data_IF_751198397352
#
_entry.id   IF_751198397352
#
_cell.length_a   1.000
_cell.length_b   1.000
_cell.length_c   1.000
_cell.angle_alpha   90.00
_cell.angle_beta   90.00
_cell.angle_gamma   90.00
#
_symmetry.space_group_name_H-M   'P 1'
#
loop_
_entity.id
_entity.type
_entity.pdbx_description
1 polymer ?
#
# COMPACT_ATOMS: atom_id res chain seq x y z
N UNK A 1 6.94 13.46 -3.13
CA UNK A 1 5.09 13.85 -3.08
C UNK A 1 4.75 14.57 -1.94
N UNK A 2 4.31 15.84 -2.61
CA UNK A 2 4.12 17.47 -2.01
C UNK A 2 3.11 17.10 -0.97
N UNK A 3 2.40 16.19 -0.54
CA UNK A 3 1.58 15.74 0.08
C UNK A 3 1.99 14.47 1.77
N UNK A 4 2.85 14.20 1.23
CA UNK A 4 3.39 13.07 2.40
C UNK A 4 4.53 13.82 3.21
N UNK A 5 4.32 13.60 4.66
CA UNK A 5 5.00 13.90 5.46
C UNK A 5 5.83 12.70 5.99
N UNK A 6 5.52 11.69 6.02
CA UNK A 6 6.16 11.17 6.62
C UNK A 6 7.68 10.53 5.52
N UNK A 7 8.65 9.98 6.50
CA UNK A 7 9.89 9.76 5.55
C UNK A 7 10.09 8.33 6.78
N UNK A 8 10.27 7.42 5.82
CA UNK A 8 11.00 6.09 6.50
C UNK A 8 12.51 5.98 6.42
N UNK A 9 13.11 6.22 7.42
CA UNK A 9 14.25 6.26 7.81
C UNK A 9 15.02 4.88 7.59
N UNK A 10 15.76 4.08 6.49
CA UNK A 10 15.77 3.10 6.71
C UNK A 10 17.65 2.66 6.75
N UNK A 11 17.68 1.75 8.13
CA UNK A 11 18.99 1.76 8.52
C UNK A 11 18.88 0.04 8.10
N UNK A 12 19.90 -0.32 6.77
CA UNK A 12 20.48 -1.42 5.96
C UNK A 12 21.69 -2.19 6.77
N UNK A 13 21.94 -2.67 6.39
CA UNK A 13 22.66 -3.80 6.90
C UNK A 13 23.84 -3.27 7.36
N UNK A 14 24.42 -2.23 6.20
CA UNK A 14 25.67 -1.85 6.32
C UNK A 14 25.69 -0.62 6.40
N UNK A 15 24.64 0.44 6.78
CA UNK A 15 24.32 1.53 6.94
C UNK A 15 25.20 1.74 8.86
N UNK A 16 25.82 3.08 8.16
CA UNK A 16 26.57 3.56 9.47
C UNK A 16 25.14 4.04 10.84
N UNK A 17 25.42 4.19 11.65
CA UNK A 17 24.88 5.10 12.78
C UNK A 17 25.01 6.18 12.48
N UNK A 18 26.33 6.69 11.85
CA UNK A 18 26.20 8.13 11.99
C UNK A 18 25.77 8.95 10.44
N UNK A 19 25.42 7.73 8.98
CA UNK A 19 25.08 7.72 8.03
C UNK A 19 23.10 8.07 8.19
N UNK A 20 22.85 7.27 8.96
CA UNK A 20 21.72 7.00 9.57
C UNK A 20 20.67 7.86 10.07
N UNK A 21 21.73 8.93 11.29
CA UNK A 21 21.37 9.94 11.67
C UNK A 21 20.96 11.31 11.31
N UNK A 22 22.40 11.36 10.21
CA UNK A 22 22.57 12.16 9.47
C UNK A 22 20.78 12.71 8.54
N UNK A 23 20.74 11.21 7.85
CA UNK A 23 18.81 11.46 6.95
C UNK A 23 18.00 11.48 7.95
N UNK A 24 17.99 11.10 8.75
CA UNK A 24 17.33 11.28 10.26
C UNK A 24 17.02 12.68 10.14
N UNK A 25 18.22 13.64 10.58
CA UNK A 25 18.06 15.31 10.88
C UNK A 25 18.07 15.80 9.72
N UNK A 26 18.21 15.50 8.37
CA UNK A 26 17.57 16.45 7.56
C UNK A 26 16.26 16.23 6.69
N UNK A 27 15.80 14.97 7.42
CA UNK A 27 14.12 14.50 7.03
C UNK A 27 13.49 15.54 7.80
N UNK A 28 13.87 16.23 9.19
CA UNK A 28 13.31 16.81 10.29
C UNK A 28 13.32 18.63 9.58
N UNK A 29 14.97 18.93 9.28
CA UNK A 29 15.31 20.03 8.93
C UNK A 29 14.10 20.09 7.46
N UNK A 30 13.48 19.77 6.44
CA UNK A 30 12.82 19.89 5.64
C UNK A 30 11.42 19.75 5.97
N UNK A 31 10.87 19.71 6.75
CA UNK A 31 9.53 19.78 7.50
C UNK A 31 9.11 18.00 7.69
N UNK A 32 10.09 17.02 7.11
CA UNK A 32 9.32 15.76 7.00
C UNK A 32 9.35 15.44 8.49
N UNK A 33 8.45 14.03 8.93
CA UNK A 33 8.53 13.45 10.27
C UNK A 33 9.16 11.92 9.82
N UNK A 34 10.32 11.80 10.20
CA UNK A 34 11.17 10.76 9.90
C UNK A 34 10.78 9.46 11.15
N UNK A 35 10.80 8.25 10.38
CA UNK A 35 10.88 7.46 11.46
C UNK A 35 11.37 6.20 11.48
N UNK A 36 11.95 6.05 12.07
CA UNK A 36 13.68 4.65 12.26
C UNK A 36 13.08 3.69 11.67
N UNK A 37 13.79 3.08 10.80
CA UNK A 37 13.42 1.41 10.75
C UNK A 37 14.13 0.56 10.14
N UNK A 38 14.43 -1.04 10.64
CA UNK A 38 15.61 -1.22 9.95
C UNK A 38 14.37 -2.11 8.84
N UNK A 39 15.78 -2.28 7.81
CA UNK A 39 15.66 -3.28 6.63
C UNK A 39 15.05 -4.43 6.94
N UNK A 40 13.65 -4.20 6.00
CA UNK A 40 12.81 -5.37 5.74
C UNK A 40 11.80 -5.54 4.69
N UNK A 41 11.72 -6.50 4.06
CA UNK A 41 10.36 -6.16 3.08
C UNK A 41 9.30 -5.24 3.44
N UNK A 42 9.32 -4.39 2.35
CA UNK A 42 7.49 -3.76 2.70
C UNK A 42 7.52 -2.49 3.59
N UNK A 43 9.11 -2.46 4.53
CA UNK A 43 9.38 -1.55 5.40
C UNK A 43 8.04 -1.54 6.76
N UNK A 44 7.50 -0.28 7.02
CA UNK A 44 6.40 -0.24 7.80
C UNK A 44 5.13 -0.29 6.62
N UNK A 45 5.02 0.99 6.04
CA UNK A 45 3.64 1.60 5.23
C UNK A 45 3.17 0.31 4.85
N UNK A 46 3.90 0.06 3.58
CA UNK A 46 3.64 -1.01 2.33
C UNK A 46 3.30 -2.29 3.20
N UNK A 47 4.22 -2.77 4.20
CA UNK A 47 3.95 -3.97 4.76
C UNK A 47 2.93 -4.10 5.55
N UNK A 48 1.64 -3.41 5.51
CA UNK A 48 0.23 -3.06 6.62
C UNK A 48 -0.32 -2.46 5.25
N UNK A 49 -0.43 -1.72 4.49
CA UNK A 49 -1.29 -1.08 3.71
C UNK A 49 -1.53 -1.97 2.60
N UNK A 50 -0.77 -2.66 1.78
CA UNK A 50 -0.75 -3.07 0.67
C UNK A 50 -2.00 -4.49 0.97
N UNK A 51 -1.33 -5.40 2.32
CA UNK A 51 -1.87 -6.29 2.61
C UNK A 51 -3.53 -6.11 2.85
N UNK A 52 -3.22 -4.96 3.39
CA UNK A 52 -4.75 -4.59 3.72
C UNK A 52 -5.76 -3.76 2.40
N UNK A 53 -5.33 -3.39 1.41
CA UNK A 53 -5.66 -3.48 0.00
C UNK A 53 -5.64 -4.90 -0.54
N UNK A 54 -5.30 -5.93 -0.59
CA UNK A 54 -5.50 -6.93 -0.99
C UNK A 54 -6.93 -7.53 -0.09
N UNK A 55 -6.90 -7.95 1.37
CA UNK A 55 -7.76 -7.79 2.27
C UNK A 55 -9.13 -7.41 1.89
N UNK A 56 -9.30 -6.38 1.58
CA UNK A 56 -10.88 -5.40 0.92
C UNK A 56 -10.78 -5.78 -0.42
N UNK A 57 -9.82 -6.69 -1.40
CA UNK A 57 -10.13 -7.52 -3.15
C UNK A 57 -11.44 -8.72 -2.48
N UNK A 58 -10.33 -9.33 -1.17
CA UNK A 58 -10.99 -10.74 -1.06
C UNK A 58 -12.45 -10.59 -0.54
N UNK A 59 -12.42 -9.59 0.57
CA UNK A 59 -13.85 -9.09 0.90
C UNK A 59 -15.02 -8.56 -0.32
N UNK A 60 -14.30 -8.44 -1.30
CA UNK A 60 -15.38 -8.45 -2.28
C UNK A 60 -15.56 -9.29 -3.61
N UNK A 61 -14.33 -10.20 -3.36
CA UNK A 61 -14.51 -11.06 -4.14
C UNK A 61 -15.74 -12.29 -3.27
N UNK A 62 -15.52 -12.47 -2.21
CA UNK A 62 -15.88 -13.88 -1.65
C UNK A 62 -17.59 -12.85 -1.57
N UNK A 63 -18.14 -11.72 -2.15
CA UNK A 63 -19.45 -11.48 -2.45
C UNK A 63 -20.12 -10.81 -0.26
N UNK A 64 -19.14 -10.55 0.44
CA UNK A 64 -19.51 -10.57 1.73
C UNK A 64 -20.10 -9.33 1.46
N UNK A 65 -19.49 -7.83 1.07
CA UNK A 65 -20.19 -6.75 0.68
C UNK A 65 -19.64 -5.78 -0.66
N UNK A 66 -20.27 -4.72 -1.23
CA UNK A 66 -20.24 -4.05 -2.21
C UNK A 66 -18.91 -3.09 -1.90
N UNK A 67 -18.25 -2.87 -3.01
CA UNK A 67 -17.51 -2.44 -3.25
C UNK A 67 -17.19 -0.90 -2.48
N UNK A 68 -18.43 0.02 -2.54
CA UNK A 68 -18.66 0.94 -1.75
C UNK A 68 -18.67 1.07 -0.35
N UNK A 69 -19.33 -0.38 0.41
CA UNK A 69 -19.76 0.05 1.51
C UNK A 69 -18.46 -0.75 2.42
N UNK A 70 -17.56 -1.73 1.76
CA UNK A 70 -16.16 -2.24 2.00
C UNK A 70 -15.69 -0.62 2.50
N UNK A 71 -15.64 -0.05 1.08
CA UNK A 71 -14.34 1.36 1.36
C UNK A 71 -15.71 2.57 2.78
N UNK A 72 -16.51 2.51 2.65
CA UNK A 72 -16.97 3.20 3.55
C UNK A 72 -17.31 2.41 4.47
N UNK A 73 -17.03 1.27 5.33
CA UNK A 73 -16.57 0.33 6.78
C UNK A 73 -15.17 1.05 7.31
N UNK A 74 -14.43 1.15 5.99
CA UNK A 74 -13.50 1.29 6.91
C UNK A 74 -12.82 2.35 7.30
N UNK A 75 -13.65 3.68 6.13
CA UNK A 75 -13.69 5.23 6.51
C UNK A 75 -14.37 5.59 7.95
N UNK A 76 -15.24 5.05 8.29
CA UNK A 76 -16.63 5.20 9.26
C UNK A 76 -15.98 4.27 10.80
N UNK A 77 -15.87 2.61 10.25
CA UNK A 77 -14.91 1.95 11.32
C UNK A 77 -13.42 1.76 12.23
N UNK A 78 -12.99 2.59 10.88
CA UNK A 78 -11.54 2.73 10.90
C UNK A 78 -10.86 3.84 11.49
N UNK A 79 -11.87 4.74 10.98
CA UNK A 79 -11.25 6.63 10.43
C UNK A 79 -10.63 6.56 9.37
N UNK A 80 -10.53 5.66 8.25
CA UNK A 80 -9.50 5.77 7.35
C UNK A 80 -9.90 7.22 6.49
N UNK A 81 -8.77 7.64 6.08
CA UNK A 81 -9.45 8.64 4.90
C UNK A 81 -9.96 8.06 3.91
N UNK A 82 -9.78 7.23 3.41
CA UNK A 82 -10.23 6.27 1.83
C UNK A 82 -10.21 5.09 2.46
N UNK A 83 -10.79 4.03 1.92
CA UNK A 83 -10.78 2.74 1.92
C UNK A 83 -10.54 2.09 1.11
N UNK A 84 -10.04 0.86 1.44
CA UNK A 84 -8.74 0.22 0.77
C UNK A 84 -9.12 0.13 -0.82
N UNK A 85 -10.30 -0.27 -1.10
CA UNK A 85 -10.25 -0.38 -3.09
C UNK A 85 -10.05 1.03 -3.46
N UNK A 86 -10.27 2.18 -3.28
CA UNK A 86 -10.42 3.13 -3.34
C UNK A 86 -8.61 3.60 -3.25
N UNK A 87 -8.57 3.56 -2.22
CA UNK A 87 -6.51 3.10 -1.77
C UNK A 87 -6.17 2.74 -3.12
N UNK A 88 -6.24 1.42 -3.56
CA UNK A 88 -5.69 0.61 -4.28
C UNK A 88 -5.77 1.05 -5.98
N UNK A 89 -7.03 2.07 -5.98
CA UNK A 89 -7.52 2.18 -7.37
C UNK A 89 -5.80 3.39 -7.56
N UNK A 90 -5.73 4.24 -6.48
CA UNK A 90 -5.37 5.71 -6.66
C UNK A 90 -4.16 4.93 -6.32
N UNK A 91 -3.31 4.03 -5.62
CA UNK A 91 -2.06 3.58 -5.85
C UNK A 91 -1.63 2.87 -7.21
N UNK A 92 -2.57 2.35 -7.75
CA UNK A 92 -2.15 1.28 -9.08
C UNK A 92 -2.34 0.20 -8.47
N UNK A 93 -3.42 -1.01 -9.13
CA UNK A 93 -3.16 -2.12 -9.02
C UNK A 93 -2.07 -3.28 -8.87
N UNK A 94 -1.38 -2.52 -10.35
CA UNK A 94 -0.18 -2.95 -10.94
C UNK A 94 0.72 -3.21 -9.71
N UNK A 95 0.93 -2.08 -9.20
CA UNK A 95 1.44 -1.82 -8.08
C UNK A 95 1.37 -2.47 -6.82
N UNK A 96 -0.08 -2.52 -6.55
CA UNK A 96 -0.42 -3.14 -5.25
C UNK A 96 0.22 -4.69 -5.69
N UNK A 97 0.09 -5.14 -6.65
CA UNK A 97 0.31 -6.47 -6.57
C UNK A 97 1.73 -6.71 -7.04
N UNK A 98 2.81 -6.32 -7.26
CA UNK A 98 4.32 -6.31 -7.54
C UNK A 98 4.70 -6.01 -5.76
N UNK A 99 4.39 -4.86 -5.09
CA UNK A 99 4.35 -5.31 -3.59
C UNK A 99 3.98 -6.61 -2.90
N UNK A 100 2.81 -7.22 -3.03
CA UNK A 100 2.47 -8.37 -2.70
C UNK A 100 3.04 -9.45 -2.85
N UNK A 101 3.51 -9.18 -4.07
CA UNK A 101 5.02 -10.39 -4.71
C UNK A 101 5.83 -10.19 -4.12
N UNK A 102 6.51 -9.55 -4.16
CA UNK A 102 7.61 -8.72 -2.74
C UNK A 102 7.81 -9.58 -1.72
N UNK A 103 6.45 -9.09 -0.86
CA UNK A 103 6.13 -9.39 0.28
C UNK A 103 6.23 -11.39 0.60
N UNK A 104 5.44 -11.98 0.12
CA UNK A 104 4.98 -13.19 -0.05
C UNK A 104 6.63 -14.10 -0.45
N UNK A 105 6.95 -13.81 -1.55
CA UNK A 105 8.35 -14.50 -2.01
C UNK A 105 9.73 -14.05 -0.79
N UNK A 106 9.47 -12.83 -0.35
CA UNK A 106 10.21 -12.60 1.00
C UNK A 106 10.28 -13.26 2.38
N UNK A 107 8.81 -13.32 2.86
CA UNK A 107 8.62 -13.80 3.97
C UNK A 107 7.93 -15.56 3.46
N UNK A 108 7.41 -15.89 2.70
CA UNK A 108 7.15 -17.14 2.19
C UNK A 108 5.95 -17.29 3.45
N UNK A 109 5.19 -16.48 3.24
CA UNK A 109 3.93 -16.59 4.19
C UNK A 109 2.61 -16.49 3.22
N UNK A 110 2.39 -17.32 3.36
CA UNK A 110 0.70 -17.20 2.33
C UNK A 110 -0.43 -16.51 2.65
N UNK A 111 0.00 -15.60 3.94
CA UNK A 111 -1.23 -14.41 4.09
C UNK A 111 -0.56 -13.43 3.12
N UNK A 112 0.25 -13.31 2.29
CA UNK A 112 0.85 -12.32 1.60
C UNK A 112 1.13 -12.47 0.26
N UNK A 113 -0.01 -13.66 -0.01
CA UNK A 113 -0.14 -14.16 -1.26
C UNK A 113 -1.28 -13.16 -2.13
N UNK A 114 -1.08 -12.67 -3.30
CA UNK A 114 -2.17 -12.00 -3.76
C UNK A 114 -3.19 -12.31 -4.50
N UNK A 115 -4.45 -11.74 -3.97
CA UNK A 115 -5.81 -12.47 -3.95
C UNK A 115 -5.87 -12.68 -5.84
N UNK A 116 -6.75 -13.71 -6.53
CA UNK A 116 -6.44 -13.79 -7.63
C UNK A 116 -7.42 -12.75 -7.97
N UNK A 117 -8.34 -11.95 -7.72
CA UNK A 117 -8.74 -10.79 -8.31
C UNK A 117 -8.35 -9.81 -9.16
N UNK A 118 -7.11 -9.74 -7.44
CA UNK A 118 -6.06 -8.76 -8.40
C UNK A 118 -5.17 -8.95 -9.32
N UNK A 119 -4.89 -10.02 -9.29
CA UNK A 119 -4.32 -10.78 -10.55
C UNK A 119 -5.12 -10.47 -12.00
N UNK A 120 -6.46 -10.73 -11.82
CA UNK A 120 -6.90 -10.61 -13.11
C UNK A 120 -7.17 -9.07 -13.30
N UNK A 121 -7.81 -8.46 -12.71
CA UNK A 121 -7.59 -6.65 -12.90
C UNK A 121 -6.28 -6.17 -13.37
N UNK A 122 -5.19 -6.96 -12.74
CA UNK A 122 -3.94 -6.39 -13.96
C UNK A 122 -3.80 -7.00 -14.96
N UNK A 123 -4.28 -8.21 -15.12
CA UNK A 123 -3.89 -8.83 -16.58
C UNK A 123 -4.95 -8.26 -17.13
N UNK A 124 -6.33 -7.42 -16.71
CA UNK A 124 -6.85 -6.63 -17.95
C UNK A 124 -7.10 -5.69 -18.12
N UNK A 125 -5.80 -4.65 -17.54
CA UNK A 125 -5.34 -3.12 -17.55
C UNK A 125 -6.14 -2.43 -16.73
N UNK A 126 -6.70 -2.95 -15.69
CA UNK A 126 -7.92 -2.08 -14.75
C UNK A 126 -7.09 -1.99 -13.28
N UNK A 127 -5.75 -0.95 -13.97
CA UNK A 127 -5.35 -0.56 -13.13
C UNK A 127 -5.79 0.72 -11.70
N UNK A 128 -6.77 1.10 -12.35
CA UNK A 128 -7.17 2.60 -11.03
C UNK A 128 -7.29 3.84 -11.90
N UNK A 129 -6.86 4.99 -11.41
CA UNK A 129 -7.34 6.29 -11.89
C UNK A 129 -6.31 6.51 -13.27
N UNK A 130 -5.22 5.92 -12.67
CA UNK A 130 -3.95 6.04 -13.96
C UNK A 130 -4.74 4.93 -15.56
N UNK A 131 -5.46 4.00 -15.34
CA UNK A 131 -6.05 3.77 -16.69
C UNK A 131 -7.70 4.05 -16.87
N UNK A 132 -8.00 4.94 -15.99
CA UNK A 132 -9.46 5.54 -16.07
C UNK A 132 -10.69 4.39 -15.72
N UNK A 133 -9.92 3.28 -14.91
CA UNK A 133 -11.08 2.70 -14.50
C UNK A 133 -9.98 1.36 -13.50
N UNK A 134 -10.79 1.18 -12.37
CA UNK A 134 -10.46 0.06 -11.63
C UNK A 134 -10.99 -1.11 -10.96
N UNK A 135 -11.51 -0.44 -9.56
CA UNK A 135 -12.81 -0.88 -8.91
C UNK A 135 -13.85 0.27 -9.30
N UNK A 136 -13.40 1.48 -9.05
CA UNK A 136 -14.32 2.19 -9.65
C UNK A 136 -13.97 2.87 -10.83
N UNK A 137 -14.55 3.54 -11.66
CA UNK A 137 -14.97 4.22 -13.17
C UNK A 137 -14.56 5.71 -12.72
N UNK A 138 -13.84 6.32 -12.95
CA UNK A 138 -13.01 7.65 -13.31
C UNK A 138 -13.07 8.14 -14.59
N UNK A 139 -13.90 7.95 -15.57
CA UNK A 139 -14.00 8.05 -17.05
C UNK A 139 -14.91 9.46 -16.61
N UNK A 140 -14.32 10.21 -17.47
CA UNK A 140 -15.90 11.58 -17.28
C UNK A 140 -16.53 10.85 -18.95
#
# INVERSE_FOLDING_TARGET
VPAMKLVEVIKGRLTSAEVHDQVFALSQEIGKVPVSVEEAPGFIVNRILIPLVNEGIGILADGVAKKEEIDAAMKLGANHPMGPLELGDLIGLDVCLAIMEVLYREFGDSKYRPHPLLRKMVRANLLGRKTGVGFYDYRK
#
